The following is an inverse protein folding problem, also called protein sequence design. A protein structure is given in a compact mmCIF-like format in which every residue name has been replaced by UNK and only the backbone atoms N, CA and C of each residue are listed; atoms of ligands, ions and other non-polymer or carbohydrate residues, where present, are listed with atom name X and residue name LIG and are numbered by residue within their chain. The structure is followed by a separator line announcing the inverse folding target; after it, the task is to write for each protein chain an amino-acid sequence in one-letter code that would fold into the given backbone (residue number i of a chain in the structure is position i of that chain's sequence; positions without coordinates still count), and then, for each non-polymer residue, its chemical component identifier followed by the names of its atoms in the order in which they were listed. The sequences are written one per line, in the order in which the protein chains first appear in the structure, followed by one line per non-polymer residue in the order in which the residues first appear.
data_IF_056549462413
#
_entry.id   IF_056549462413
#
_cell.length_a   1.000
_cell.length_b   1.000
_cell.length_c   1.000
_cell.angle_alpha   90.00
_cell.angle_beta   90.00
_cell.angle_gamma   90.00
#
_symmetry.space_group_name_H-M   'P 1'
#
loop_
_entity.id
_entity.type
_entity.pdbx_description
1 polymer ?
#
# COMPACT_ATOMS: atom_id res chain seq x y z
N UNK A 1 4.63 3.06 -12.58
CA UNK A 1 3.14 4.07 -12.43
C UNK A 1 3.80 5.82 -12.48
N UNK A 2 4.11 6.21 -11.44
CA UNK A 2 4.41 8.07 -11.46
C UNK A 2 4.34 8.57 -12.48
N UNK A 3 5.06 8.23 -13.33
CA UNK A 3 5.24 9.09 -14.94
C UNK A 3 4.20 9.12 -15.66
N UNK A 4 3.38 7.51 -15.88
CA UNK A 4 2.34 7.71 -16.84
C UNK A 4 0.73 8.33 -15.90
N UNK A 5 0.87 8.50 -14.96
CA UNK A 5 -0.28 9.29 -14.20
C UNK A 5 -1.03 10.17 -15.32
N UNK A 6 0.24 11.57 -15.73
CA UNK A 6 0.15 12.78 -16.30
C UNK A 6 -1.26 12.33 -17.95
N UNK A 7 -0.23 11.19 -18.33
CA UNK A 7 -0.70 10.87 -19.63
C UNK A 7 -1.91 10.19 -20.01
N UNK A 8 -2.18 8.83 -18.26
CA UNK A 8 -3.47 8.62 -18.57
C UNK A 8 -4.90 9.63 -17.62
N UNK A 9 -3.81 10.41 -17.40
CA UNK A 9 -5.29 11.49 -16.55
C UNK A 9 -5.84 12.46 -18.01
N UNK A 10 -4.74 12.74 -18.91
CA UNK A 10 -5.23 13.51 -20.12
C UNK A 10 -6.08 12.25 -21.03
N UNK A 11 -5.48 11.20 -21.13
CA UNK A 11 -6.43 10.16 -22.31
C UNK A 11 -7.70 10.26 -21.58
N UNK A 12 -8.14 9.74 -20.57
CA UNK A 12 -9.46 9.83 -19.79
C UNK A 12 -10.35 10.78 -20.16
N UNK A 13 -9.42 12.04 -19.44
CA UNK A 13 -10.42 13.32 -19.43
C UNK A 13 -10.86 13.44 -21.42
N UNK A 14 -9.86 13.58 -21.54
CA UNK A 14 -9.86 13.27 -23.42
C UNK A 14 -11.08 12.44 -24.29
N UNK A 15 -11.72 12.03 -23.42
CA UNK A 15 -12.93 11.11 -23.92
C UNK A 15 -12.68 9.83 -24.78
N UNK A 16 -11.82 9.23 -24.54
CA UNK A 16 -11.22 7.75 -24.32
C UNK A 16 -11.90 7.09 -24.55
N UNK A 17 -12.86 6.15 -25.37
CA UNK A 17 -13.39 4.64 -25.15
C UNK A 17 -12.82 3.12 -24.51
N UNK A 18 -11.88 3.61 -24.83
CA UNK A 18 -11.37 1.94 -24.50
C UNK A 18 -9.51 2.19 -23.66
N UNK A 19 -9.61 2.06 -22.29
CA UNK A 19 -8.52 1.94 -21.78
C UNK A 19 -7.66 0.69 -21.58
N UNK A 20 -6.60 0.11 -21.46
CA UNK A 20 -5.96 -1.01 -21.16
C UNK A 20 -4.50 -0.82 -20.67
N UNK A 21 -4.62 -1.08 -19.34
CA UNK A 21 -3.03 -0.52 -18.36
C UNK A 21 -2.87 -2.47 -18.40
N UNK A 22 -1.39 -2.42 -18.96
CA UNK A 22 -0.71 -3.64 -18.72
C UNK A 22 0.54 -3.55 -18.16
N UNK A 23 0.06 -4.80 -16.90
CA UNK A 23 1.62 -5.61 -16.44
C UNK A 23 2.42 -6.55 -16.84
N UNK A 24 3.26 -6.81 -15.94
CA UNK A 24 4.29 -7.88 -16.59
C UNK A 24 4.05 -8.57 -15.16
N UNK A 25 3.75 -9.01 -14.67
CA UNK A 25 3.56 -9.63 -13.05
C UNK A 25 3.43 -11.48 -13.25
N UNK A 26 3.97 -11.61 -14.41
CA UNK A 26 3.57 -13.07 -14.45
C UNK A 26 2.23 -13.43 -14.23
N UNK A 27 0.96 -12.94 -14.68
CA UNK A 27 -0.33 -13.39 -15.25
C UNK A 27 -1.09 -13.87 -14.00
N UNK A 28 -0.36 -13.61 -12.79
CA UNK A 28 -0.96 -14.03 -11.35
C UNK A 28 -0.54 -12.55 -10.50
N UNK A 29 -0.42 -11.46 -10.99
CA UNK A 29 -0.38 -10.10 -10.10
C UNK A 29 0.48 -10.00 -9.36
N UNK A 30 1.48 -10.98 -8.96
CA UNK A 30 2.56 -11.14 -8.67
C UNK A 30 2.67 -12.34 -7.60
N UNK A 31 2.04 -13.25 -7.63
CA UNK A 31 1.76 -14.37 -6.72
C UNK A 31 2.74 -15.42 -7.30
N UNK A 32 3.83 -15.60 -6.44
CA UNK A 32 4.60 -16.72 -6.84
C UNK A 32 5.93 -15.78 -7.14
N UNK A 33 5.97 -14.58 -7.15
CA UNK A 33 7.33 -13.97 -7.49
C UNK A 33 8.30 -14.11 -6.13
N UNK A 34 9.21 -14.82 -6.62
CA UNK A 34 10.59 -15.19 -5.31
C UNK A 34 11.87 -14.03 -5.37
N UNK A 35 11.44 -12.78 -6.39
CA UNK A 35 13.08 -12.33 -6.59
C UNK A 35 13.24 -12.23 -8.16
N UNK A 36 14.25 -11.84 -8.69
CA UNK A 36 14.58 -11.65 -10.13
C UNK A 36 13.81 -9.93 -10.78
N UNK A 37 14.04 -10.24 -12.15
CA UNK A 37 13.39 -9.08 -12.97
C UNK A 37 12.45 -9.61 -13.77
N UNK A 38 12.48 -11.22 -13.84
CA UNK A 38 10.86 -11.51 -14.85
C UNK A 38 10.19 -11.62 -13.65
N UNK A 39 8.67 -11.23 -14.20
CA UNK A 39 7.67 -11.42 -13.22
C UNK A 39 7.55 -10.32 -12.49
N UNK A 40 8.67 -9.02 -12.22
CA UNK A 40 8.47 -8.21 -11.17
C UNK A 40 7.48 -7.63 -11.16
N UNK A 41 6.62 -7.31 -10.19
CA UNK A 41 4.86 -6.88 -9.97
C UNK A 41 5.56 -5.24 -9.95
N UNK A 42 6.61 -4.74 -9.40
CA UNK A 42 7.02 -3.85 -8.84
C UNK A 42 6.85 -2.39 -10.14
N UNK A 43 7.17 -2.68 -11.50
CA UNK A 43 6.67 -1.59 -12.36
C UNK A 43 4.96 -1.31 -12.54
N UNK A 44 4.30 -2.25 -12.33
CA UNK A 44 2.57 -2.15 -12.76
C UNK A 44 1.94 -2.31 -11.15
N UNK A 45 2.57 -2.53 -9.66
CA UNK A 45 2.15 -1.89 -8.71
C UNK A 45 1.27 -0.48 -8.79
N UNK A 46 -0.14 -0.97 -8.42
CA UNK A 46 -1.25 0.27 -8.08
C UNK A 46 -2.07 0.29 -9.61
N UNK A 47 -1.92 -0.86 -10.51
CA UNK A 47 -2.70 -0.12 -11.66
C UNK A 47 -3.71 -0.65 -11.47
N UNK A 48 -4.28 -1.88 -10.66
CA UNK A 48 -5.51 -2.24 -10.53
C UNK A 48 -6.37 -1.63 -9.79
N UNK A 49 -5.82 -0.97 -8.43
CA UNK A 49 -6.74 0.30 -7.99
C UNK A 49 -6.83 1.68 -8.89
N UNK A 50 -5.97 1.56 -9.77
CA UNK A 50 -6.17 3.12 -10.48
C UNK A 50 -7.67 2.61 -12.02
N UNK A 51 -7.10 1.24 -12.14
CA UNK A 51 -8.00 0.35 -13.25
C UNK A 51 -9.89 0.77 -12.71
N UNK A 52 -9.90 0.50 -11.58
CA UNK A 52 -10.93 0.24 -11.21
C UNK A 52 -11.57 1.25 -10.29
N UNK A 53 -10.56 2.48 -9.94
CA UNK A 53 -11.43 3.90 -9.76
C UNK A 53 -11.75 4.22 -10.96
N UNK A 54 -10.95 4.60 -12.27
CA UNK A 54 -10.94 5.09 -13.63
C UNK A 54 -12.23 4.37 -14.13
N UNK A 55 -12.48 2.97 -14.08
CA UNK A 55 -13.84 2.20 -14.44
C UNK A 55 -15.39 2.84 -14.02
N UNK A 56 -15.10 2.90 -12.26
CA UNK A 56 -16.19 3.53 -11.69
C UNK A 56 -16.69 5.27 -11.78
N UNK A 57 -15.39 5.67 -12.04
CA UNK A 57 -15.50 6.84 -12.59
C UNK A 57 -16.47 7.47 -14.37
N UNK A 58 -15.65 6.75 -15.39
CA UNK A 58 -15.77 6.99 -16.23
C UNK A 58 -16.51 5.29 -16.87
N UNK A 59 -17.99 5.21 -16.67
CA UNK A 59 -18.71 4.21 -16.87
C UNK A 59 -18.82 3.66 -18.44
N UNK A 60 -18.71 4.57 -19.21
CA UNK A 60 -18.47 4.82 -21.07
C UNK A 60 -17.75 4.61 -21.29
N UNK A 61 -16.39 4.07 -20.85
CA UNK A 61 -15.30 4.40 -21.34
C UNK A 61 -14.90 2.32 -20.36
N UNK A 62 -14.66 1.62 -21.22
CA UNK A 62 -13.90 0.22 -21.06
C UNK A 62 -12.30 0.49 -20.90
N UNK A 63 -12.72 -0.37 -19.67
CA UNK A 63 -11.19 -0.11 -18.84
C UNK A 63 -10.91 -1.90 -18.72
N UNK A 64 -9.26 -1.80 -19.04
CA UNK A 64 -9.00 -3.22 -18.49
C UNK A 64 -7.41 -3.05 -17.78
N UNK A 65 -6.89 -3.58 -16.51
CA UNK A 65 -6.37 -3.77 -15.87
C UNK A 65 -5.80 -5.66 -16.32
N UNK A 66 -5.00 -5.57 -17.43
CA UNK A 66 -4.35 -6.61 -17.86
C UNK A 66 -2.62 -6.99 -17.24
N UNK A 67 -2.65 -8.06 -15.87
CA UNK A 67 -1.77 -8.74 -16.19
C UNK A 67 -0.79 -10.04 -16.96
N UNK A 68 -0.01 -9.91 -17.22
CA UNK A 68 0.09 -10.60 -18.29
C UNK A 68 1.95 -11.52 -17.98
N UNK A 69 1.81 -12.65 -18.62
CA UNK A 69 3.18 -13.55 -18.31
C UNK A 69 3.96 -12.98 -19.17
N UNK A 70 5.17 -12.78 -18.80
CA UNK A 70 6.14 -12.30 -19.80
C UNK A 70 7.24 -13.49 -20.57
N UNK A 71 7.35 -14.56 -20.34
CA UNK A 71 7.48 -15.30 -20.93
C UNK A 71 6.53 -16.33 -22.06
N UNK A 72 5.50 -15.05 -22.27
CA UNK A 72 4.39 -15.47 -23.42
C UNK A 72 4.87 -14.98 -24.87
N UNK A 73 4.76 -15.62 -25.66
CA UNK A 73 5.26 -14.87 -27.20
C UNK A 73 4.60 -12.91 -27.39
N UNK A 74 5.17 -12.09 -27.94
CA UNK A 74 4.66 -11.22 -27.89
C UNK A 74 3.11 -11.47 -28.94
N UNK A 75 3.34 -12.32 -29.51
CA UNK A 75 1.44 -12.23 -30.60
C UNK A 75 0.90 -12.80 -29.49
N UNK A 76 1.09 -14.06 -28.74
CA UNK A 76 0.09 -14.29 -27.66
C UNK A 76 -0.32 -13.44 -27.07
N UNK A 77 0.51 -12.37 -26.54
CA UNK A 77 0.11 -11.27 -25.40
C UNK A 77 -0.89 -10.18 -26.23
N UNK A 78 -0.32 -9.93 -27.27
CA UNK A 78 -1.30 -9.03 -28.54
C UNK A 78 -3.02 -9.80 -28.90
N UNK A 79 -3.03 -11.42 -28.94
CA UNK A 79 -3.97 -11.32 -28.83
C UNK A 79 -4.88 -11.60 -27.33
N UNK A 80 -4.54 -11.79 -26.48
CA UNK A 80 -5.04 -11.63 -25.20
C UNK A 80 -5.37 -9.84 -24.64
N UNK A 81 -4.50 -8.98 -25.23
CA UNK A 81 -5.23 -7.71 -25.19
C UNK A 81 -6.31 -7.41 -26.00
N UNK A 82 -6.27 -8.20 -27.25
CA UNK A 82 -7.41 -7.76 -28.27
C UNK A 82 -8.78 -8.44 -27.29
N UNK A 83 -8.50 -9.65 -26.67
CA UNK A 83 -9.39 -10.76 -26.34
C UNK A 83 -10.17 -9.94 -25.76
N UNK A 84 -9.54 -9.24 -24.17
CA UNK A 84 -10.43 -8.33 -23.06
C UNK A 84 -10.81 -7.24 -23.45
N UNK A 85 -10.11 -6.94 -24.59
CA UNK A 85 -10.90 -5.38 -25.08
C UNK A 85 -12.08 -6.03 -26.05
N UNK A 86 -12.38 -6.66 -26.64
CA UNK A 86 -13.90 -7.60 -27.53
C UNK A 86 -14.57 -7.63 -26.60
N UNK A 87 -14.34 -8.66 -25.22
CA UNK A 87 -15.45 -8.78 -24.49
C UNK A 87 -15.50 -7.65 -23.33
N UNK A 88 -17.06 -6.93 -23.65
CA UNK A 88 -17.02 -5.74 -22.74
C UNK A 88 -17.71 -6.03 -21.45
N UNK A 89 -18.59 -7.63 -21.15
CA UNK A 89 -18.40 -7.73 -20.23
C UNK A 89 -17.44 -8.55 -18.78
N UNK A 90 -16.31 -8.43 -19.78
CA UNK A 90 -15.40 -9.24 -18.73
C UNK A 90 -14.45 -8.18 -17.32
N UNK A 91 -14.20 -8.24 -16.48
CA UNK A 91 -13.58 -7.84 -15.05
C UNK A 91 -12.52 -6.55 -15.49
N UNK A 92 -12.53 -5.82 -14.92
CA UNK A 92 -11.61 -4.78 -14.88
C UNK A 92 -10.61 -5.48 -14.99
N UNK A 93 -10.55 -6.40 -13.88
CA UNK A 93 -8.81 -6.85 -13.86
C UNK A 93 -8.82 -8.17 -14.23
N UNK A 94 -7.87 -8.51 -14.81
CA UNK A 94 -7.46 -9.89 -15.64
C UNK A 94 -6.43 -10.16 -15.35
N UNK A 95 -5.78 -11.51 -15.11
CA UNK A 95 -4.47 -12.19 -14.97
C UNK A 95 -4.45 -13.07 -16.51
N UNK A 96 -3.34 -13.31 -17.16
CA UNK A 96 -3.09 -14.48 -17.73
C UNK A 96 -1.47 -14.89 -17.88
N UNK A 97 -2.03 -16.38 -17.29
CA UNK A 97 -0.59 -17.08 -17.45
C UNK A 97 -0.60 -18.29 -18.32
N UNK A 98 0.21 -18.52 -19.07
CA UNK A 98 0.08 -19.37 -20.28
C UNK A 98 -1.21 -19.55 -20.73
N UNK A 99 -1.42 -20.79 -20.80
CA UNK A 99 -3.14 -21.10 -21.42
C UNK A 99 -4.18 -19.97 -20.74
N UNK A 100 -3.67 -20.15 -19.34
CA UNK A 100 -5.09 -20.13 -18.43
C UNK A 100 -5.33 -18.30 -18.31
N UNK A 101 -6.78 -17.83 -17.61
CA UNK A 101 -7.48 -16.87 -17.14
C UNK A 101 -7.39 -16.75 -15.88
N UNK A 102 -7.13 -15.38 -15.35
CA UNK A 102 -7.39 -15.33 -13.57
C UNK A 102 -7.67 -13.99 -13.49
N UNK A 103 -8.61 -14.30 -12.25
CA UNK A 103 -9.29 -12.72 -11.91
C UNK A 103 -9.05 -12.94 -10.76
N UNK A 104 -9.42 -11.77 -9.85
CA UNK A 104 -9.49 -11.12 -8.52
C UNK A 104 -11.17 -11.45 -7.75
N UNK A 105 -11.12 -12.26 -6.62
CA UNK A 105 -12.45 -12.36 -6.16
C UNK A 105 -11.98 -11.88 -4.41
N UNK A 106 -13.37 -10.66 -3.59
CA UNK A 106 -13.19 -10.94 -2.67
C UNK A 106 -13.85 -12.13 -1.77
N UNK A 107 -13.15 -12.54 -0.93
CA UNK A 107 -14.04 -13.96 -0.11
C UNK A 107 -14.12 -13.64 1.06
N UNK A 108 -15.17 -13.59 1.89
CA UNK A 108 -15.15 -14.08 3.29
C UNK A 108 -14.27 -14.41 3.60
N UNK A 109 -13.01 -13.99 4.53
CA UNK A 109 -12.14 -14.31 5.71
C UNK A 109 -12.59 -14.76 6.85
N UNK A 110 -12.82 -15.85 7.17
CA UNK A 110 -12.47 -16.40 8.83
C UNK A 110 -11.41 -15.39 9.68
N UNK A 111 -11.91 -14.98 10.72
CA UNK A 111 -10.88 -14.28 12.05
C UNK A 111 -9.75 -15.26 11.80
N UNK A 112 -8.82 -14.51 11.45
CA UNK A 112 -7.58 -15.22 12.10
C UNK A 112 -7.77 -15.28 13.16
N UNK A 113 -7.09 -16.64 14.07
CA UNK A 113 -7.87 -17.04 15.29
C UNK A 113 -6.74 -15.67 16.46
N UNK A 114 -6.46 -16.27 17.47
CA UNK A 114 -6.05 -15.32 18.68
C UNK A 114 -4.16 -14.92 18.06
N UNK A 115 -3.86 -15.18 16.85
CA UNK A 115 -2.35 -15.15 16.65
C UNK A 115 -2.01 -13.70 17.29
N UNK A 116 -1.59 -13.75 18.88
CA UNK A 116 -1.36 -12.58 19.38
C UNK A 116 0.46 -12.51 18.56
N UNK A 117 0.75 -11.12 18.50
CA UNK A 117 1.76 -10.54 17.96
C UNK A 117 2.64 -11.13 19.18
N UNK A 118 4.16 -11.50 18.74
CA UNK A 118 4.86 -12.31 20.43
C UNK A 118 5.69 -11.22 20.66
N UNK A 119 5.14 -10.22 21.06
CA UNK A 119 5.27 -8.44 21.81
C UNK A 119 4.92 -8.60 22.64
N UNK A 120 6.80 -8.87 24.45
CA UNK A 120 6.27 -8.70 25.09
C UNK A 120 6.77 -7.33 25.69
N UNK A 121 6.22 -7.01 26.93
CA UNK A 121 6.13 -5.37 27.05
C UNK A 121 8.11 -4.85 27.29
N UNK A 122 8.73 -5.24 26.62
CA UNK A 122 10.50 -4.59 26.20
C UNK A 122 10.09 -4.39 24.92
N UNK A 123 9.17 -4.80 24.33
CA UNK A 123 9.29 -4.63 22.94
C UNK A 123 9.62 -3.11 22.31
N UNK A 124 10.10 -3.34 21.15
CA UNK A 124 9.36 -1.71 20.80
C UNK A 124 8.60 -1.38 19.56
N UNK A 125 7.90 -0.20 19.14
CA UNK A 125 7.21 -0.42 17.50
C UNK A 125 7.07 1.26 17.58
N UNK A 126 7.33 1.46 16.76
CA UNK A 126 7.20 3.02 15.99
C UNK A 126 5.89 2.45 15.00
N UNK A 127 5.35 4.22 15.46
CA UNK A 127 4.24 4.12 14.32
C UNK A 127 4.52 5.23 13.88
N UNK A 128 4.47 5.49 12.30
CA UNK A 128 3.86 7.01 11.31
C UNK A 128 3.04 7.25 11.18
N UNK A 129 2.67 8.71 11.45
CA UNK A 129 1.07 9.38 10.77
C UNK A 129 0.55 9.00 12.08
N UNK A 130 1.48 9.88 13.16
CA UNK A 130 0.34 9.81 14.70
C UNK A 130 -0.43 10.81 15.20
N UNK A 131 -0.66 11.86 13.46
CA UNK A 131 -1.39 12.69 13.69
C UNK A 131 -2.87 12.00 13.52
N UNK A 132 -2.98 10.97 13.02
CA UNK A 132 -3.92 10.39 12.56
C UNK A 132 -4.64 9.17 14.09
N UNK A 133 -5.88 9.72 13.82
CA UNK A 133 -7.15 8.66 14.68
C UNK A 133 -6.60 6.93 14.60
N UNK A 134 -6.85 6.39 13.29
CA UNK A 134 -6.23 5.21 13.23
C UNK A 134 -5.14 4.51 14.10
N UNK A 135 -4.19 5.62 13.68
CA UNK A 135 -2.70 5.29 14.33
C UNK A 135 -2.86 5.76 15.65
N UNK A 136 -3.51 6.59 16.35
CA UNK A 136 -3.63 6.27 17.68
C UNK A 136 -4.25 5.67 18.18
N UNK A 137 -5.43 4.80 17.67
CA UNK A 137 -6.48 3.68 18.05
C UNK A 137 -5.86 2.37 17.85
N UNK A 138 -4.51 2.25 16.63
CA UNK A 138 -3.59 0.93 17.21
C UNK A 138 -3.05 1.23 17.88
N UNK A 139 -1.80 2.72 18.00
CA UNK A 139 -1.15 2.40 19.24
C UNK A 139 -1.76 1.98 20.60
N UNK A 140 -2.86 2.53 20.56
CA UNK A 140 -3.47 2.44 21.80
C UNK A 140 -4.19 0.12 22.33
N UNK A 141 -4.48 0.54 21.30
CA UNK A 141 -4.71 -1.45 21.49
C UNK A 141 -3.44 -2.13 21.75
N UNK A 142 -2.38 -1.83 21.05
CA UNK A 142 -0.98 -2.63 21.00
C UNK A 142 -0.74 -2.20 21.98
N UNK A 143 -0.68 -0.79 23.09
CA UNK A 143 -0.20 -1.04 24.29
C UNK A 143 -1.09 -1.28 25.40
N UNK A 144 -2.79 -1.76 25.26
CA UNK A 144 -3.40 -2.18 25.87
C UNK A 144 -3.46 -4.34 26.24
N UNK A 145 -2.47 -4.30 24.77
CA UNK A 145 -2.92 -5.77 24.85
C UNK A 145 -0.76 -6.67 25.04
N UNK A 146 -0.03 -5.49 24.64
CA UNK A 146 1.17 -6.13 24.73
C UNK A 146 2.08 -5.46 26.48
N UNK A 147 1.35 -4.27 26.60
CA UNK A 147 2.42 -3.45 27.24
C UNK A 147 3.67 -2.77 26.67
N UNK A 148 3.54 -2.94 25.51
CA UNK A 148 5.17 -2.44 24.94
C UNK A 148 5.98 -1.07 25.01
N UNK A 149 6.70 -0.29 24.44
CA UNK A 149 7.30 0.53 24.50
C UNK A 149 6.85 1.33 22.77
N UNK A 150 6.04 2.62 23.24
CA UNK A 150 5.41 3.04 21.78
C UNK A 150 6.32 4.68 21.28
N UNK A 151 6.73 4.11 19.83
CA UNK A 151 7.26 5.41 19.14
C UNK A 151 6.25 5.88 18.04
N UNK A 152 5.61 7.21 18.30
CA UNK A 152 5.33 8.10 17.34
C UNK A 152 5.70 8.80 16.62
N UNK A 153 5.75 8.83 15.05
CA UNK A 153 6.56 9.94 14.57
C UNK A 153 5.23 10.39 13.86
N UNK A 154 5.15 11.66 13.62
CA UNK A 154 4.16 13.11 13.36
C UNK A 154 5.01 14.47 12.87
N UNK A 155 4.10 14.80 11.85
CA UNK A 155 4.95 16.12 11.59
C UNK A 155 4.72 17.17 12.58
N UNK A 156 3.19 17.35 13.34
CA UNK A 156 3.20 18.30 14.20
C UNK A 156 3.15 17.13 15.42
N UNK A 157 3.72 17.03 16.44
CA UNK A 157 3.31 15.85 17.43
C UNK A 157 3.05 16.76 18.32
N UNK A 158 1.33 17.01 18.57
CA UNK A 158 0.43 17.09 19.91
C UNK A 158 0.46 16.36 20.95
N UNK A 159 0.19 17.05 22.38
CA UNK A 159 0.47 16.09 23.21
C UNK A 159 -1.04 16.39 23.52
N UNK A 160 -2.01 15.33 23.06
CA UNK A 160 -3.03 15.52 23.25
C UNK A 160 -3.72 14.01 24.30
N UNK A 161 -5.16 14.66 24.91
CA UNK A 161 -5.11 13.42 25.75
C UNK A 161 -5.35 11.83 25.07
N UNK A 162 -5.36 11.91 24.01
CA UNK A 162 -4.74 10.42 23.24
C UNK A 162 -3.41 9.95 23.72
N UNK A 163 -2.35 10.52 23.64
CA UNK A 163 -1.21 10.78 24.51
C UNK A 163 -1.25 10.22 25.82
N UNK A 164 -2.23 10.72 26.74
CA UNK A 164 -2.09 10.14 28.27
C UNK A 164 -2.43 8.96 28.12
N UNK A 165 -3.96 8.66 27.91
CA UNK A 165 -4.44 7.45 27.45
C UNK A 165 -3.21 6.16 27.25
N UNK A 166 -2.35 6.55 26.01
CA UNK A 166 -1.37 5.15 25.73
C UNK A 166 -0.50 5.08 27.28
N UNK A 167 -0.20 5.92 27.61
CA UNK A 167 0.67 6.37 28.91
C UNK A 167 0.53 5.83 29.90
N UNK A 168 -1.00 5.24 30.41
CA UNK A 168 -0.91 4.72 31.06
C UNK A 168 -1.44 2.88 30.67
N UNK A 169 -1.21 2.64 29.59
CA UNK A 169 -1.02 1.00 28.97
C UNK A 169 0.48 0.77 28.76
N UNK A 170 1.29 1.31 28.00
CA UNK A 170 2.66 1.79 27.20
C UNK A 170 3.68 1.60 28.62
N UNK A 171 4.74 0.77 28.16
CA UNK A 171 6.24 0.68 29.11
C UNK A 171 6.75 2.38 28.77
N UNK A 172 6.68 3.00 27.48
CA UNK A 172 6.56 4.67 27.17
C UNK A 172 6.42 4.72 26.39
N UNK A 173 6.20 5.86 25.98
CA UNK A 173 5.65 6.91 24.98
C UNK A 173 6.34 7.99 24.38
N UNK A 174 6.93 7.84 23.21
CA UNK A 174 7.90 8.82 22.64
C UNK A 174 7.40 9.76 21.23
N UNK A 175 7.29 10.55 21.44
CA UNK A 175 6.71 11.49 19.97
C UNK A 175 8.16 12.28 19.24
N UNK A 176 7.79 11.83 17.67
CA UNK A 176 8.98 12.49 17.00
C UNK A 176 8.73 13.25 16.50
N UNK A 177 8.68 14.48 16.29
CA UNK A 177 8.33 15.72 14.73
C UNK A 177 9.47 15.27 13.42
N UNK A 178 8.80 14.41 12.81
CA UNK A 178 9.27 14.32 11.33
C UNK A 178 8.00 13.78 10.15
N UNK A 179 8.20 14.22 8.96
CA UNK A 179 7.58 13.70 7.79
C UNK A 179 8.11 12.45 7.44
N UNK A 180 7.17 11.34 7.40
CA UNK A 180 7.45 10.59 6.63
C UNK A 180 7.94 9.73 5.75
N UNK A 181 7.60 10.67 4.75
CA UNK A 181 8.21 11.60 3.54
C UNK A 181 9.27 11.48 3.13
N UNK A 182 10.25 12.04 4.53
CA UNK A 182 12.03 12.58 4.12
C UNK A 182 12.56 11.22 4.68
N UNK A 183 13.42 10.60 3.77
CA UNK A 183 14.08 9.39 3.93
C UNK A 183 14.97 10.18 5.31
N UNK A 184 15.75 11.19 5.31
CA UNK A 184 16.73 11.61 6.52
C UNK A 184 15.70 11.81 7.68
N UNK A 185 14.50 12.64 8.13
CA UNK A 185 13.72 12.61 8.91
C UNK A 185 13.63 11.19 9.57
N UNK A 186 13.07 9.98 8.77
CA UNK A 186 12.68 8.64 9.06
C UNK A 186 13.88 7.67 9.14
N UNK A 187 15.05 7.87 8.91
CA UNK A 187 16.27 7.49 9.30
C UNK A 187 16.52 8.10 10.73
N UNK A 188 16.69 9.29 10.86
CA UNK A 188 17.05 10.15 12.26
C UNK A 188 16.39 9.66 13.51
N UNK A 189 14.99 9.16 12.93
CA UNK A 189 14.06 8.53 13.93
C UNK A 189 14.39 7.22 14.59
N UNK A 190 14.39 6.29 13.33
CA UNK A 190 15.31 4.68 13.67
C UNK A 190 16.13 4.98 13.96
N UNK A 191 17.56 5.57 14.32
CA UNK A 191 18.15 5.56 14.83
C UNK A 191 18.41 6.38 16.40
N UNK A 192 17.62 7.26 16.60
CA UNK A 192 17.01 7.47 17.49
C UNK A 192 16.67 6.90 18.73
N UNK A 193 15.53 6.01 18.07
CA UNK A 193 14.83 4.94 18.99
C UNK A 193 15.42 3.63 18.72
N UNK A 194 16.41 3.27 18.17
CA UNK A 194 17.67 2.28 18.51
C UNK A 194 18.79 2.74 19.50
N UNK A 195 19.38 3.82 19.51
CA UNK A 195 20.21 4.75 20.61
C UNK A 195 19.53 4.56 21.83
N UNK A 196 18.09 4.81 21.80
CA UNK A 196 17.22 4.93 23.11
C UNK A 196 17.37 3.86 23.77
N UNK A 197 16.64 2.28 23.06
CA UNK A 197 15.93 1.27 23.37
C UNK A 197 17.25 0.12 23.13
N UNK A 198 17.81 0.29 22.07
CA UNK A 198 18.94 -1.04 21.67
C UNK A 198 17.88 -1.78 20.42
N UNK A 199 16.96 -1.81 20.25
CA UNK A 199 16.17 -2.60 19.78
C UNK A 199 15.10 -1.72 18.74
N UNK A 200 14.10 -2.61 17.66
CA UNK A 200 12.79 -1.78 17.42
C UNK A 200 12.50 -3.02 16.21
N UNK A 201 11.20 -3.58 17.55
CA UNK A 201 10.45 -5.11 16.78
C UNK A 201 9.55 -4.90 15.58
N UNK A 202 9.18 -4.24 15.84
CA UNK A 202 8.01 -3.50 15.19
C UNK A 202 8.05 -2.17 13.88
N UNK A 203 7.43 -2.21 12.76
CA UNK A 203 6.96 -1.01 12.05
C UNK A 203 5.52 -1.29 12.16
N UNK A 204 5.02 0.12 11.75
CA UNK A 204 3.43 0.63 11.25
C UNK A 204 3.45 1.95 10.69
N UNK A 205 3.42 1.55 9.35
CA UNK A 205 3.24 2.59 8.71
C UNK A 205 1.40 3.17 8.33
N UNK A 206 1.48 4.26 9.13
CA UNK A 206 0.16 4.52 8.91
C UNK A 206 -0.14 5.96 7.85
N UNK A 207 1.00 6.49 7.55
CA UNK A 207 1.20 8.17 7.11
C UNK A 207 0.49 8.06 5.81
N UNK A 208 -0.40 9.30 5.38
CA UNK A 208 -0.80 9.25 4.01
C UNK A 208 -2.29 8.99 4.03
N UNK A 209 -2.78 8.98 5.47
CA UNK A 209 -4.23 8.79 5.84
C UNK A 209 -5.15 9.94 5.87
N UNK A 210 -5.32 10.80 4.82
CA UNK A 210 -6.13 12.37 5.55
C UNK A 210 -6.28 12.69 3.59
N UNK A 211 -6.22 13.77 3.91
CA UNK A 211 -6.84 14.70 2.54
C UNK A 211 -6.09 14.22 1.25
N UNK A 212 -6.44 13.13 0.88
CA UNK A 212 -5.76 13.06 -0.61
C UNK A 212 -5.60 14.20 -1.54
N UNK A 213 -4.23 14.30 -1.85
CA UNK A 213 -4.06 15.20 -3.18
C UNK A 213 -5.04 14.82 -4.64
N UNK A 214 -5.96 15.94 -5.38
CA UNK A 214 -6.44 15.39 -6.57
C UNK A 214 -4.80 15.39 -7.75
N UNK A 215 -3.76 15.35 -7.31
CA UNK A 215 -2.50 14.86 -7.93
C UNK A 215 -2.53 13.50 -7.77
N UNK A 216 -2.20 12.79 -8.60
CA UNK A 216 -2.52 11.35 -8.68
C UNK A 216 -1.16 10.58 -8.22
N UNK A 217 -0.02 11.58 -9.12
CA UNK A 217 1.24 11.24 -8.40
C UNK A 217 1.89 11.50 -6.94
N UNK A 218 1.32 12.78 -6.66
CA UNK A 218 1.48 12.97 -4.90
C UNK A 218 0.64 11.74 -4.06
N UNK A 219 -0.09 11.66 -4.47
CA UNK A 219 -1.38 10.72 -3.66
C UNK A 219 -0.26 9.55 -3.59
N UNK A 220 -0.25 8.80 -4.83
CA UNK A 220 0.48 7.74 -4.70
C UNK A 220 1.92 7.23 -4.03
N UNK A 221 2.79 8.47 -4.54
CA UNK A 221 3.76 8.45 -3.47
C UNK A 221 4.13 9.16 -1.94
N UNK A 222 2.89 9.79 -1.80
CA UNK A 222 3.05 9.90 -0.30
C UNK A 222 2.85 8.77 0.55
N UNK A 223 2.39 7.09 0.62
CA UNK A 223 2.07 6.19 1.51
C UNK A 223 3.61 5.41 1.07
N UNK A 224 3.87 4.94 -0.72
CA UNK A 224 5.07 4.26 -1.16
C UNK A 224 6.61 4.87 -0.81
N UNK A 225 6.91 6.26 -0.70
CA UNK A 225 7.73 6.77 0.07
C UNK A 225 8.00 6.98 1.21
N UNK A 226 6.72 6.92 1.80
CA UNK A 226 7.32 6.58 3.58
C UNK A 226 7.69 5.06 3.74
N UNK A 227 6.62 4.53 3.11
CA UNK A 227 6.90 2.87 3.02
C UNK A 227 8.31 2.56 3.06
N UNK A 228 8.90 3.17 2.01
CA UNK A 228 9.98 2.60 1.47
C UNK A 228 11.39 3.24 2.04
N UNK A 229 10.97 4.94 2.61
CA UNK A 229 11.90 5.08 3.69
C UNK A 229 12.30 4.56 5.07
N UNK A 230 10.76 4.20 5.33
CA UNK A 230 10.70 3.18 6.91
C UNK A 230 11.96 2.19 6.53
N UNK A 231 11.33 1.19 4.98
CA UNK A 231 11.61 -0.52 4.95
C UNK A 231 13.49 -0.10 4.74
N UNK A 232 13.81 1.10 4.31
CA UNK A 232 15.29 1.31 4.30
C UNK A 232 15.97 1.31 5.53
N UNK A 233 15.45 2.16 6.56
CA UNK A 233 16.06 3.02 7.58
C UNK A 233 15.87 1.52 8.80
N UNK A 234 14.91 0.99 8.92
CA UNK A 234 14.53 -0.13 9.88
C UNK A 234 16.04 -1.31 9.27
N UNK A 235 16.51 -2.17 10.58
CA UNK A 235 17.44 -3.34 10.03
C UNK A 235 16.55 -4.57 9.86
N UNK A 236 17.51 -5.22 9.02
CA UNK A 236 17.14 -6.28 8.86
C UNK A 236 16.25 -7.67 10.06
N UNK A 237 16.85 -7.79 11.26
CA UNK A 237 15.77 -8.60 12.29
C UNK A 237 14.71 -7.93 12.72
N UNK A 238 14.28 -6.75 12.52
CA UNK A 238 12.40 -6.30 12.42
C UNK A 238 11.68 -7.68 12.35
N UNK A 239 10.72 -7.75 13.98
CA UNK A 239 9.63 -8.74 13.38
C UNK A 239 8.84 -8.98 12.96
N UNK A 240 8.44 -7.45 12.77
CA UNK A 240 7.37 -7.31 12.03
C UNK A 240 7.08 -5.61 11.21
N UNK A 241 6.92 -5.29 9.51
CA UNK A 241 6.02 -4.07 9.14
C UNK A 241 5.30 -4.29 8.60
N UNK A 242 4.20 -3.59 8.79
CA UNK A 242 2.68 -3.29 8.49
C UNK A 242 2.32 -1.85 7.72
N UNK A 243 1.54 -2.17 6.78
CA UNK A 243 1.29 -1.02 6.24
C UNK A 243 -0.01 -1.01 5.95
N UNK A 244 -0.69 0.05 7.02
CA UNK A 244 -2.20 0.24 6.37
C UNK A 244 -2.86 0.94 5.58
N UNK A 245 -3.91 0.22 5.09
CA UNK A 245 -4.29 0.50 3.88
C UNK A 245 -5.95 0.30 3.62
N UNK A 246 -6.29 1.08 3.10
CA UNK A 246 -8.27 0.57 3.28
C UNK A 246 -8.21 -0.17 1.96
N UNK A 247 -9.49 0.32 1.77
CA UNK A 247 -10.25 -0.66 0.76
C UNK A 247 -10.38 -0.02 -0.96
N UNK A 248 -9.54 1.21 -0.70
CA UNK A 248 -10.26 1.65 -2.49
C UNK A 248 -9.56 0.89 -3.28
N UNK A 249 -8.15 0.63 -3.03
CA UNK A 249 -7.28 -0.35 -3.95
C UNK A 249 -8.01 -1.33 -4.47
N UNK A 250 -8.73 -2.07 -3.70
CA UNK A 250 -9.53 -3.23 -4.12
C UNK A 250 -10.61 -2.88 -5.41
N UNK A 251 -12.12 -1.83 -4.43
CA UNK A 251 -12.91 -1.60 -4.72
C UNK A 251 -12.86 -0.18 -6.15
N UNK A 252 -12.09 0.64 -6.05
CA UNK A 252 -11.87 1.54 -6.80
C UNK A 252 -12.75 2.99 -6.25
N UNK A 253 -12.42 3.36 -4.86
CA UNK A 253 -13.57 4.44 -4.94
C UNK A 253 -13.43 5.51 -5.93
N UNK A 254 -14.49 6.77 -6.58
CA UNK A 254 -14.74 7.38 -7.14
C UNK A 254 -13.63 8.84 -6.34
N UNK A 255 -13.28 9.79 -7.33
CA UNK A 255 -12.42 11.02 -6.52
C UNK A 255 -10.97 10.08 -6.10
N UNK A 256 -10.63 8.98 -6.01
CA UNK A 256 -9.54 8.74 -5.45
C UNK A 256 -8.73 7.52 -5.74
N UNK A 257 -8.50 8.00 -6.81
CA UNK A 257 -7.49 7.14 -8.08
C UNK A 257 -6.20 7.14 -7.70
N UNK A 258 -5.71 7.91 -7.30
CA UNK A 258 -4.15 7.74 -6.72
C UNK A 258 -3.99 7.13 -5.20
N UNK A 259 -5.28 7.37 -4.18
CA UNK A 259 -4.84 6.59 -3.28
C UNK A 259 -5.23 5.12 -3.85
N UNK A 260 -6.51 4.96 -4.49
CA UNK A 260 -6.67 3.12 -5.37
C UNK A 260 -5.42 2.88 -5.32
N UNK A 261 -4.86 3.72 -6.29
CA UNK A 261 -3.36 3.15 -7.05
C UNK A 261 -2.50 2.98 -5.68
N UNK A 262 -2.07 3.65 -4.81
CA UNK A 262 -0.88 3.72 -3.21
C UNK A 262 -1.60 2.16 -2.34
N UNK A 263 -2.86 2.27 -2.44
CA UNK A 263 -3.17 0.63 -1.90
C UNK A 263 -3.59 -0.04 -2.56
N UNK A 264 -3.59 -0.35 -3.45
CA UNK A 264 -3.67 -1.53 -4.31
C UNK A 264 -2.16 -1.69 -4.31
N UNK A 265 -0.47 -0.64 -4.63
CA UNK A 265 0.24 -0.80 -4.70
C UNK A 265 1.27 -1.80 -3.00
N UNK A 266 0.62 -1.20 -2.11
CA UNK A 266 1.02 -2.02 -1.21
C UNK A 266 0.45 -3.35 -0.65
N UNK A 267 -0.79 -3.15 -0.86
CA UNK A 267 -1.21 -4.77 -1.24
C UNK A 267 -1.30 -5.53 -1.74
N UNK A 268 0.21 -5.56 -3.11
CA UNK A 268 0.52 -6.33 -3.95
C UNK A 268 1.06 -7.07 -3.97
N UNK A 269 1.77 -6.85 -2.59
CA UNK A 269 3.19 -7.90 -2.30
C UNK A 269 3.02 -8.64 -0.44
N UNK A 270 3.15 -9.81 -0.58
CA UNK A 270 3.24 -10.64 0.44
C UNK A 270 4.71 -10.25 1.19
#
# INVERSE_FOLDING_TARGET
LPRAFAGIGRAVTGGLRWLVLASGAGGRFGQGFHGGVIGDPAPGAGLRGLARTIANEYPEALVRALDLDTKDTPRAIARRIMAELLAAESPVVVGHEGGLRHGLELLPAEPLGDGALDLGRDAVVLLTGGEHEVTARTALELARTTGCHIELMARAPERDLRLEALEEHAASVRCHAGDARDPQAVRSVAENVHLTHRRLDGVIHAAALGETPRDLDRAYRAKLDGAAALAQAVRPDLGFFAVLCGLAGVRGDRGRAGEAAAEDACGTHP
#
